data_IF_409569838082
#
_entry.id   IF_409569838082
#
_cell.length_a   1.000
_cell.length_b   1.000
_cell.length_c   1.000
_cell.angle_alpha   90.00
_cell.angle_beta   90.00
_cell.angle_gamma   90.00
#
_symmetry.space_group_name_H-M   'P 1'
#
loop_
_entity.id
_entity.type
_entity.pdbx_description
1 polymer ?
#
# COMPACT_ATOMS: atom_id res chain seq x y z
N UNK A 1 -10.10 -7.94 -5.78
CA UNK A 1 -10.42 -6.68 -5.14
C UNK A 1 -9.97 -7.04 -3.65
N UNK A 2 -9.19 -5.62 -3.30
CA UNK A 2 -8.68 -5.29 -2.40
C UNK A 2 -8.89 -3.99 -1.76
N UNK A 3 -8.84 -3.80 -0.66
CA UNK A 3 -9.51 -2.48 -0.14
C UNK A 3 -8.76 -1.06 -1.06
N UNK A 4 -7.92 -1.28 -1.57
CA UNK A 4 -8.14 -0.25 -2.83
C UNK A 4 -8.83 -0.10 -3.68
N UNK A 5 -9.57 -1.10 -4.08
CA UNK A 5 -10.45 -0.94 -5.36
C UNK A 5 -11.90 -0.83 -4.72
N UNK A 6 -11.89 -0.56 -3.01
CA UNK A 6 -13.88 -0.66 -2.96
C UNK A 6 -13.65 1.08 -2.39
N UNK A 7 -14.75 1.75 -2.86
CA UNK A 7 -15.13 3.25 -2.42
C UNK A 7 -15.25 3.30 -1.14
N UNK A 8 -15.56 2.71 -0.28
CA UNK A 8 -16.06 2.80 0.84
C UNK A 8 -15.92 1.72 1.80
N UNK A 9 -14.59 1.64 2.52
CA UNK A 9 -14.10 0.17 3.20
C UNK A 9 -15.10 0.25 5.04
N UNK A 10 -15.63 0.99 5.03
CA UNK A 10 -16.54 0.73 6.10
C UNK A 10 -17.47 -0.05 6.47
N UNK A 11 -18.55 -0.58 5.56
CA UNK A 11 -19.21 -1.47 5.53
C UNK A 11 -18.44 -2.45 6.19
N UNK A 12 -17.44 -2.96 4.66
CA UNK A 12 -16.56 -4.13 5.40
C UNK A 12 -16.33 -4.14 6.50
N UNK A 13 -15.32 -2.88 7.17
CA UNK A 13 -15.12 -3.02 8.53
C UNK A 13 -16.09 -3.40 9.54
N UNK A 14 -17.03 -2.92 9.27
CA UNK A 14 -17.98 -2.66 10.73
C UNK A 14 -18.51 -4.32 10.24
N UNK A 15 -19.05 -5.04 9.51
CA UNK A 15 -19.43 -6.41 8.73
C UNK A 15 -18.08 -7.05 9.80
N UNK A 16 -16.86 -6.91 9.44
CA UNK A 16 -15.73 -7.52 9.51
C UNK A 16 -15.56 -7.44 11.59
N UNK A 17 -15.92 -6.21 12.03
CA UNK A 17 -15.94 -6.33 13.75
C UNK A 17 -16.84 -7.11 14.54
N UNK A 18 -18.15 -7.74 13.68
CA UNK A 18 -19.38 -8.30 14.31
C UNK A 18 -18.96 -9.67 13.76
N UNK A 19 -18.27 -10.50 12.82
CA UNK A 19 -18.18 -11.70 12.56
C UNK A 19 -16.85 -11.96 12.23
N UNK A 20 -15.89 -11.22 13.10
CA UNK A 20 -14.64 -12.07 13.57
C UNK A 20 -14.86 -12.65 14.87
N UNK A 21 -14.30 -13.94 15.34
CA UNK A 21 -14.30 -14.44 16.52
C UNK A 21 -13.21 -13.75 17.74
N UNK A 22 -13.98 -13.96 19.01
CA UNK A 22 -12.85 -13.26 20.01
C UNK A 22 -11.49 -13.45 19.45
N UNK A 23 -10.37 -12.87 19.91
CA UNK A 23 -8.74 -12.66 19.18
C UNK A 23 -9.08 -12.81 17.78
N UNK A 24 -9.50 -13.11 17.00
CA UNK A 24 -9.94 -13.53 15.51
C UNK A 24 -8.58 -11.87 14.58
N UNK A 25 -8.29 -12.02 14.02
CA UNK A 25 -7.02 -11.01 13.51
C UNK A 25 -7.76 -11.11 11.97
N UNK A 26 -7.99 -9.60 11.60
CA UNK A 26 -8.03 -9.52 9.74
C UNK A 26 -6.81 -8.82 9.67
N UNK A 27 -5.79 -9.61 8.66
CA UNK A 27 -5.02 -9.16 8.03
C UNK A 27 -5.26 -9.13 6.44
N UNK A 28 -4.58 -7.88 5.98
CA UNK A 28 -4.21 -7.03 4.38
C UNK A 28 -3.67 -6.33 3.68
N UNK A 29 -3.07 -6.65 2.82
CA UNK A 29 -2.48 -5.77 2.13
C UNK A 29 -2.87 -4.70 1.26
N UNK A 30 -2.65 -3.73 1.01
CA UNK A 30 -2.44 -2.67 -0.15
C UNK A 30 -1.64 -2.36 -1.08
N UNK A 31 -1.34 -1.68 -1.86
CA UNK A 31 -0.62 -0.74 -2.16
C UNK A 31 -0.12 0.53 -1.53
N UNK A 32 1.42 0.14 -0.99
CA UNK A 32 1.97 1.84 -0.77
C UNK A 32 1.27 2.88 -0.72
N UNK A 33 0.72 3.56 0.10
CA UNK A 33 -0.33 4.57 0.44
C UNK A 33 0.78 5.44 -0.11
N UNK A 34 2.26 5.99 0.77
CA UNK A 34 2.90 6.75 0.24
C UNK A 34 3.76 6.69 -1.06
N UNK A 35 3.69 5.44 -1.34
CA UNK A 35 5.06 4.59 -2.48
C UNK A 35 4.27 4.46 -3.65
N UNK A 36 3.26 4.38 -3.32
CA UNK A 36 2.63 3.20 -4.99
C UNK A 36 1.02 3.34 -5.16
N UNK A 37 0.12 4.61 -4.40
CA UNK A 37 -1.07 4.92 -4.37
C UNK A 37 -1.84 6.47 -5.02
N UNK A 38 -0.42 7.68 -4.96
CA UNK A 38 -1.33 8.69 -5.64
C UNK A 38 -1.41 8.79 -7.49
N UNK A 39 -2.35 9.32 -7.61
CA UNK A 39 -2.51 9.30 -8.96
C UNK A 39 -1.36 10.43 -9.48
N UNK A 40 -1.10 10.13 -10.54
CA UNK A 40 0.11 10.90 -11.38
C UNK A 40 1.33 10.82 -10.68
N UNK A 41 1.84 10.00 -9.39
CA UNK A 41 2.73 9.28 -9.14
C UNK A 41 3.96 9.40 -10.07
N UNK A 42 5.29 9.72 -10.28
CA UNK A 42 6.47 9.65 -11.18
C UNK A 42 7.00 8.55 -10.49
N UNK A 43 7.89 7.32 -11.02
CA UNK A 43 8.53 6.98 -11.37
C UNK A 43 9.46 6.98 -12.13
N UNK A 44 10.56 7.24 -11.62
CA UNK A 44 12.20 6.99 -11.79
C UNK A 44 13.32 6.16 -11.80
N UNK A 45 14.07 6.05 -12.91
CA UNK A 45 15.61 5.45 -12.40
C UNK A 45 16.42 6.48 -13.32
N UNK A 46 17.41 7.15 -12.33
CA UNK A 46 18.63 7.56 -12.49
C UNK A 46 20.28 7.07 -12.73
N UNK A 47 20.88 7.42 -13.29
CA UNK A 47 22.37 6.73 -13.01
C UNK A 47 22.96 8.17 -12.26
N UNK A 48 23.67 7.39 -11.41
CA UNK A 48 24.68 8.89 -10.35
C UNK A 48 26.25 8.02 -10.52
N UNK A 49 26.83 8.73 -11.15
CA UNK A 49 28.33 9.12 -11.17
C UNK A 49 29.30 9.17 -9.23
N UNK A 50 29.42 8.08 -8.79
CA UNK A 50 29.97 8.07 -7.45
C UNK A 50 30.95 7.43 -7.37
N UNK A 51 31.84 8.17 -6.23
CA UNK A 51 33.17 7.34 -6.56
C UNK A 51 34.08 6.51 -7.56
N UNK A 52 33.48 7.31 -8.47
CA UNK A 52 34.44 6.66 -10.05
C UNK A 52 33.28 5.17 -10.73
N UNK A 53 32.01 5.27 -9.76
CA UNK A 53 31.14 4.19 -10.02
C UNK A 53 29.43 4.77 -10.60
N UNK A 54 29.54 4.20 -11.69
CA UNK A 54 27.92 3.80 -11.81
C UNK A 54 26.81 3.61 -11.48
N UNK A 55 26.00 4.31 -10.68
CA UNK A 55 25.01 3.59 -9.25
C UNK A 55 23.87 3.73 -10.59
N UNK A 56 22.79 2.63 -9.87
CA UNK A 56 21.34 3.23 -10.56
C UNK A 56 20.64 3.77 -9.01
N UNK A 57 19.96 5.10 -9.58
CA UNK A 57 18.98 5.04 -7.83
C UNK A 57 17.40 5.21 -8.65
N UNK A 58 16.68 4.36 -7.64
CA UNK A 58 15.63 4.88 -8.30
C UNK A 58 14.39 5.59 -7.28
N UNK A 59 13.80 6.34 -7.53
CA UNK A 59 13.05 7.13 -6.69
C UNK A 59 11.84 7.06 -7.07
N UNK A 60 10.31 7.29 -6.42
CA UNK A 60 9.05 8.01 -6.06
C UNK A 60 8.61 9.14 -6.21
N UNK A 61 7.81 10.06 -6.99
CA UNK A 61 7.03 11.51 -6.62
C UNK A 61 6.18 11.16 -6.29
N UNK A 62 5.48 11.71 -5.54
CA UNK A 62 4.63 11.43 -4.87
C UNK A 62 3.39 12.86 -4.64
N UNK A 63 2.60 12.96 -4.92
CA UNK A 63 1.12 14.30 -5.08
C UNK A 63 0.08 13.72 -4.62
N UNK A 64 -0.30 14.79 -3.96
CA UNK A 64 -1.70 14.12 -3.58
C UNK A 64 -2.10 13.49 -2.24
N UNK A 65 -0.78 13.33 -1.60
CA UNK A 65 -1.14 11.93 -0.05
C UNK A 65 -1.75 12.25 0.68
N UNK A 66 -1.95 13.51 1.05
CA UNK A 66 -2.98 13.76 1.99
C UNK A 66 -4.35 13.84 2.20
N UNK A 67 -4.50 13.63 0.52
CA UNK A 67 -6.34 13.94 -0.14
C UNK A 67 -6.57 12.32 -0.49
N UNK A 68 -7.25 12.00 -0.25
CA UNK A 68 -8.08 10.99 -0.30
C UNK A 68 -9.03 11.00 -1.80
N UNK A 69 -8.68 10.15 -2.51
CA UNK A 69 -8.81 10.42 -4.23
C UNK A 69 -9.23 8.96 -4.93
N UNK A 70 -9.95 9.10 -6.27
CA UNK A 70 -10.17 8.11 -7.16
C UNK A 70 -9.69 8.32 -8.36
N UNK A 71 -8.68 7.03 -8.77
CA UNK A 71 -8.31 7.37 -10.30
C UNK A 71 -8.41 5.73 -10.87
N UNK A 72 -8.47 6.22 -12.31
CA UNK A 72 -8.02 4.90 -13.20
C UNK A 72 -6.44 4.14 -13.17
N UNK A 73 -6.30 3.26 -13.03
CA UNK A 73 -5.13 2.75 -12.49
C UNK A 73 -5.18 1.14 -13.40
N UNK A 74 -3.79 0.55 -14.50
CA UNK A 74 -3.75 -0.40 -14.35
C UNK A 74 -3.13 -1.31 -13.07
N UNK A 75 -3.91 -2.41 -12.66
CA UNK A 75 -3.11 -3.31 -11.93
C UNK A 75 -2.08 -4.23 -12.13
N UNK A 76 -2.20 -4.56 -13.87
CA UNK A 76 -1.32 -5.33 -14.30
C UNK A 76 -1.01 -4.70 -15.90
N UNK A 77 0.40 -4.94 -16.33
CA UNK A 77 0.26 -4.89 -17.74
C UNK A 77 -0.33 -5.46 -18.99
N UNK A 78 -0.80 -5.08 -19.83
CA UNK A 78 -1.81 -5.21 -20.85
C UNK A 78 -3.43 -5.63 -19.96
N UNK A 79 -3.84 -5.13 -18.97
CA UNK A 79 -4.90 -5.46 -18.50
C UNK A 79 -6.33 -4.52 -19.48
N UNK A 80 -7.25 -5.59 -19.64
CA UNK A 80 -8.41 -4.83 -21.08
C UNK A 80 -9.11 -3.85 -20.19
N UNK A 81 -9.08 -3.23 -19.16
CA UNK A 81 -9.67 -2.38 -18.87
C UNK A 81 -9.35 -1.75 -17.40
N UNK A 82 -8.95 -0.50 -17.06
CA UNK A 82 -8.28 0.44 -15.99
C UNK A 82 -9.32 0.28 -14.89
N UNK A 83 -9.23 -0.19 -14.02
CA UNK A 83 -9.97 -0.28 -12.34
C UNK A 83 -9.53 1.18 -11.74
N UNK A 84 -10.54 1.10 -11.31
CA UNK A 84 -10.75 2.70 -10.15
C UNK A 84 -9.93 2.08 -9.21
N UNK A 85 -8.85 3.12 -8.57
CA UNK A 85 -7.80 2.76 -7.55
C UNK A 85 -8.28 4.23 -6.32
N UNK A 86 -8.58 3.87 -5.22
CA UNK A 86 -8.46 4.12 -4.08
C UNK A 86 -8.28 4.83 -3.59
N UNK A 87 -7.37 6.12 -3.58
CA UNK A 87 -6.22 6.06 -2.78
C UNK A 87 -6.59 7.15 -1.34
N UNK A 88 -6.28 6.58 0.03
CA UNK A 88 -6.15 7.14 1.23
C UNK A 88 -4.89 7.21 2.04
N UNK A 89 -4.78 8.20 2.46
CA UNK A 89 -3.54 8.00 3.56
C UNK A 89 -3.40 6.78 4.65
N UNK A 90 -2.06 6.61 4.95
CA UNK A 90 -1.92 5.34 6.18
C UNK A 90 -2.85 5.65 7.29
N UNK A 91 -3.48 7.33 7.58
CA UNK A 91 -3.93 7.61 8.67
C UNK A 91 -5.11 7.64 8.40
N UNK A 92 -6.09 7.91 7.37
CA UNK A 92 -7.79 7.42 6.72
C UNK A 92 -7.62 6.16 6.90
N UNK A 93 -6.90 5.41 6.24
CA UNK A 93 -6.72 4.03 5.79
C UNK A 93 -6.82 3.01 7.41
N UNK A 94 -6.08 3.76 8.32
CA UNK A 94 -6.02 3.36 9.55
C UNK A 94 -7.10 3.54 10.37
N UNK A 95 -7.25 5.01 10.11
CA UNK A 95 -8.87 5.87 11.18
C UNK A 95 -10.13 5.11 11.23
N UNK A 96 -10.03 4.59 9.38
CA UNK A 96 -11.32 3.48 9.47
C UNK A 96 -11.67 2.06 10.47
N UNK A 97 -10.47 1.55 10.22
CA UNK A 97 -10.60 0.63 11.32
C UNK A 97 -10.46 0.94 13.23
N UNK A 98 -9.55 2.15 13.30
CA UNK A 98 -9.88 2.20 15.11
C UNK A 98 -10.84 2.93 15.24
N UNK A 99 -12.09 3.39 14.61
CA UNK A 99 -13.13 3.94 14.72
C UNK A 99 -14.23 2.87 15.21
N UNK A 100 -13.52 1.79 14.51
CA UNK A 100 -14.32 0.78 14.27
C UNK A 100 -13.95 -0.64 15.94
N UNK A 101 -12.92 -0.18 17.10
CA UNK A 101 -12.72 -0.51 17.48
C UNK A 101 -11.74 -1.95 17.56
N UNK A 102 -11.17 -1.11 16.08
CA UNK A 102 -9.69 -1.96 16.15
C UNK A 102 -8.91 -1.67 16.54
N UNK A 103 -7.73 -2.45 16.82
CA UNK A 103 -6.15 -1.73 17.40
C UNK A 103 -5.04 -2.45 16.02
N UNK A 104 -4.24 -2.21 15.44
CA UNK A 104 -3.27 -2.67 14.77
C UNK A 104 -2.14 -3.45 15.60
N UNK A 105 -2.15 -4.30 15.63
CA UNK A 105 -0.69 -5.55 15.97
C UNK A 105 0.04 -6.21 15.31
N UNK A 106 0.34 -5.75 13.90
CA UNK A 106 1.49 -6.28 12.87
C UNK A 106 1.44 -5.16 11.84
N UNK A 107 2.51 -4.88 11.31
CA UNK A 107 2.81 -4.03 10.10
C UNK A 107 4.03 -4.73 9.23
N UNK A 108 4.02 -4.86 8.19
CA UNK A 108 5.44 -5.05 7.20
C UNK A 108 5.12 -4.57 6.51
N UNK A 109 6.63 -4.01 5.40
CA UNK A 109 6.68 -2.85 4.14
C UNK A 109 7.93 -3.77 3.80
N UNK A 110 6.87 -4.95 2.82
CA UNK A 110 7.87 -5.65 2.33
C UNK A 110 8.62 -5.35 1.02
N UNK A 111 9.74 -5.11 1.01
CA UNK A 111 10.80 -4.90 -0.30
C UNK A 111 10.65 -5.93 -1.32
N UNK A 112 10.79 -6.10 -2.44
CA UNK A 112 10.94 -6.33 -3.53
C UNK A 112 12.33 -7.48 -3.81
N UNK A 113 12.42 -8.71 -4.04
CA UNK A 113 13.68 -9.48 -3.68
C UNK A 113 14.51 -8.79 -5.03
N UNK A 114 16.06 -8.83 -4.73
CA UNK A 114 17.01 -8.35 -5.49
C UNK A 114 16.76 -9.21 -6.70
N UNK A 115 16.71 -8.26 -7.88
CA UNK A 115 16.80 -9.11 -9.35
C UNK A 115 18.20 -8.36 -9.50
N UNK A 116 18.92 -9.09 -10.61
CA UNK A 116 20.00 -8.85 -11.55
C UNK A 116 20.03 -7.20 -12.44
N UNK A 117 20.93 -6.25 -12.10
CA UNK A 117 20.88 -5.25 -12.73
C UNK A 117 20.10 -5.23 -14.13
N UNK A 118 20.55 -6.34 -14.80
CA UNK A 118 20.51 -6.42 -16.46
C UNK A 118 19.13 -6.89 -16.68
N UNK A 119 18.23 -7.50 -15.01
CA UNK A 119 17.11 -7.95 -15.51
C UNK A 119 15.74 -7.51 -15.15
N UNK A 120 16.35 -6.32 -14.22
CA UNK A 120 15.21 -5.45 -13.41
C UNK A 120 14.39 -4.82 -14.78
N UNK A 121 12.92 -5.27 -14.62
CA UNK A 121 12.49 -4.17 -14.96
C UNK A 121 12.19 -2.47 -14.21
N UNK A 122 12.10 -1.44 -15.11
CA UNK A 122 11.92 -0.21 -14.70
C UNK A 122 11.34 -0.08 -13.40
N UNK A 123 10.07 -0.90 -13.09
CA UNK A 123 9.73 -1.40 -11.39
C UNK A 123 10.55 -1.60 -10.34
N UNK A 124 10.76 -2.83 -10.93
CA UNK A 124 11.99 -3.44 -9.75
C UNK A 124 13.22 -2.68 -9.69
N UNK A 125 13.95 -1.83 -10.13
CA UNK A 125 14.73 -0.57 -10.31
C UNK A 125 14.43 0.69 -9.35
N UNK A 126 12.88 0.99 -9.99
CA UNK A 126 12.71 2.04 -9.04
C UNK A 126 12.41 1.80 -7.71
N UNK A 127 11.55 0.27 -7.17
CA UNK A 127 11.32 -0.08 -6.11
C UNK A 127 12.11 -1.17 -5.22
N UNK A 128 13.66 -1.26 -5.84
CA UNK A 128 14.50 -2.07 -5.43
C UNK A 128 14.53 -1.75 -3.93
N UNK A 129 14.61 -0.42 -3.17
CA UNK A 129 14.52 -0.23 -2.08
C UNK A 129 13.50 0.50 -0.82
N UNK A 130 12.18 0.38 -2.05
CA UNK A 130 11.18 1.35 -1.58
C UNK A 130 9.68 0.75 -1.40
N UNK A 131 9.57 0.05 -0.94
CA UNK A 131 8.05 -1.02 -0.02
C UNK A 131 6.84 -0.49 -1.22
N UNK A 132 6.65 -1.13 -2.53
CA UNK A 132 5.31 -0.83 -3.61
C UNK A 132 3.99 -1.59 -2.54
N UNK A 133 4.12 -2.45 -0.93
CA UNK A 133 2.80 -2.56 -0.49
C UNK A 133 3.47 -2.28 0.69
N UNK A 134 1.63 -2.29 1.61
CA UNK A 134 1.77 -2.30 2.80
C UNK A 134 0.82 -3.47 3.32
N UNK A 135 1.38 -4.21 4.20
CA UNK A 135 0.55 -5.35 4.80
C UNK A 135 -0.01 -4.93 6.36
N UNK A 136 -0.83 -5.01 6.57
CA UNK A 136 -1.09 -5.09 7.94
C UNK A 136 -2.31 -6.27 8.69
N UNK A 137 -2.02 -6.19 10.09
CA UNK A 137 -2.69 -7.21 10.71
C UNK A 137 -3.40 -6.19 12.10
N UNK A 138 -4.84 -6.29 11.64
CA UNK A 138 -5.80 -5.18 12.73
C UNK A 138 -6.55 -6.70 13.73
N UNK A 139 -6.93 -6.12 15.18
CA UNK A 139 -7.57 -6.79 16.03
C UNK A 139 -8.36 -6.47 16.72
N UNK A 140 -9.92 -6.51 16.94
CA UNK A 140 -10.64 -6.32 17.80
C UNK A 140 -9.86 -5.68 19.20
N UNK A 141 -10.41 -4.37 19.53
CA UNK A 141 -9.95 -4.30 21.19
C UNK A 141 -10.60 -5.35 21.34
N UNK A 142 -10.36 -6.52 22.54
CA UNK A 142 -10.93 -6.90 23.38
C UNK A 142 -11.59 -5.86 24.83
N UNK A 143 -13.15 -7.05 24.62
CA UNK A 143 -13.56 -5.68 26.03
C UNK A 143 -12.44 -5.47 27.41
N UNK A 144 -12.68 -4.17 27.70
CA UNK A 144 -11.39 -3.78 28.63
C UNK A 144 -11.41 -4.65 29.58
N UNK A 145 -10.73 -5.37 30.46
CA UNK A 145 -10.53 -6.27 31.74
C UNK A 145 -10.77 -5.31 32.80
N UNK A 146 -12.19 -5.57 32.99
CA UNK A 146 -12.72 -4.99 34.37
C UNK A 146 -11.70 -5.26 35.61
#
# INVERSE_FOLDING_TARGET
MALFDIASIDPLISAAARMLKPEGRFVFSVVHPCFNSSNGLIRAVEQEERDGEVIERGYVKIFEYGKSHVYKGQAMLGQPVAQNLFHRSISTLLGAFFQRGFVLDGMEEPILPETRAFQRSHFDATYANIPPALVMRVRPAGAPAE
#
